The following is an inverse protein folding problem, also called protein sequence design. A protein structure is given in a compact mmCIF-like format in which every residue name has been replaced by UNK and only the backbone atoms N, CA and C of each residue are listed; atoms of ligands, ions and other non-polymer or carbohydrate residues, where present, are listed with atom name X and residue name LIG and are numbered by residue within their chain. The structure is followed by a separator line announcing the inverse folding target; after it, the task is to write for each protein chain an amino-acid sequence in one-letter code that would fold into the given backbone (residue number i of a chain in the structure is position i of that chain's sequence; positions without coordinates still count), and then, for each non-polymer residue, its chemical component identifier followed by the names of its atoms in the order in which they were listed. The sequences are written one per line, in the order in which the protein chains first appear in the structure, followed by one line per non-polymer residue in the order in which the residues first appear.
data_IF_749078274431
#
_entry.id   IF_749078274431
#
_cell.length_a   1.000
_cell.length_b   1.000
_cell.length_c   1.000
_cell.angle_alpha   90.00
_cell.angle_beta   90.00
_cell.angle_gamma   90.00
#
_symmetry.space_group_name_H-M   'P 1'
#
loop_
_entity.id
_entity.type
_entity.pdbx_description
1 polymer ?
#
# COMPACT_ATOMS: atom_id res chain seq x y z
N UNK A 1 17.80 18.84 -15.54
CA UNK A 1 18.92 18.44 -14.67
C UNK A 1 19.94 20.15 -14.70
N UNK A 2 19.97 19.99 -15.93
CA UNK A 2 20.96 21.17 -16.08
C UNK A 2 20.30 22.67 -16.19
N UNK A 3 19.18 22.60 -15.88
CA UNK A 3 18.97 24.31 -15.92
C UNK A 3 18.23 24.07 -14.46
N UNK A 4 18.40 23.48 -13.86
CA UNK A 4 18.22 23.68 -11.83
C UNK A 4 19.18 23.97 -11.48
N UNK A 5 19.15 24.97 -10.66
CA UNK A 5 19.94 25.19 -9.03
C UNK A 5 20.54 24.12 -8.31
N UNK A 6 19.21 23.32 -8.25
CA UNK A 6 19.18 22.27 -7.35
C UNK A 6 18.11 21.27 -7.30
N UNK A 7 18.23 19.83 -7.34
CA UNK A 7 17.08 18.84 -7.55
C UNK A 7 17.05 18.13 -6.01
N UNK A 8 16.60 17.47 -5.79
CA UNK A 8 16.36 16.41 -4.74
C UNK A 8 15.03 14.97 -4.99
N UNK A 9 15.72 14.02 -4.58
CA UNK A 9 14.85 12.50 -4.57
C UNK A 9 13.99 13.19 -3.22
N UNK A 10 12.62 12.43 -3.45
CA UNK A 10 11.58 12.41 -2.36
C UNK A 10 11.44 11.33 -1.48
N UNK A 11 12.35 10.94 -1.03
CA UNK A 11 12.85 9.76 0.30
C UNK A 11 14.85 9.72 -0.24
N UNK A 12 15.67 8.92 0.83
CA UNK A 12 17.01 9.09 0.52
C UNK A 12 17.26 7.53 -0.43
N UNK A 13 16.89 7.22 -0.16
CA UNK A 13 16.39 5.65 -1.65
C UNK A 13 16.50 6.46 -3.04
N UNK A 14 15.56 6.68 -3.11
CA UNK A 14 15.09 7.95 -4.25
C UNK A 14 15.76 9.08 -5.12
N UNK A 15 17.30 9.44 -3.76
CA UNK A 15 17.99 10.15 -3.92
C UNK A 15 18.96 9.32 -4.43
N UNK A 16 19.46 8.18 -3.97
CA UNK A 16 20.39 7.16 -4.43
C UNK A 16 20.29 6.63 -5.42
N UNK A 17 18.96 6.25 -5.93
CA UNK A 17 19.06 5.75 -7.40
C UNK A 17 19.05 7.14 -8.07
N UNK A 18 18.12 8.07 -8.10
CA UNK A 18 18.89 9.43 -9.06
C UNK A 18 20.00 9.58 -9.64
N UNK A 19 20.73 9.43 -7.94
CA UNK A 19 22.24 9.81 -8.67
C UNK A 19 22.84 8.95 -9.18
N UNK A 20 22.48 7.34 -9.29
CA UNK A 20 22.81 6.85 -9.74
C UNK A 20 22.55 6.24 -11.84
N UNK A 21 21.16 6.65 -11.74
CA UNK A 21 20.44 7.27 -13.02
C UNK A 21 21.29 8.20 -13.92
N UNK A 22 21.29 9.25 -13.48
CA UNK A 22 21.80 10.36 -14.11
C UNK A 22 23.47 11.04 -13.97
N UNK A 23 24.24 9.84 -13.20
CA UNK A 23 25.75 9.76 -13.51
C UNK A 23 26.46 10.07 -14.45
N UNK A 24 25.93 9.24 -15.25
CA UNK A 24 26.84 9.65 -16.56
C UNK A 24 26.54 10.76 -17.58
N UNK A 25 25.66 12.00 -17.34
CA UNK A 25 25.42 12.86 -17.89
C UNK A 25 26.24 14.48 -16.94
N UNK A 26 26.83 15.09 -17.56
CA UNK A 26 27.67 16.36 -17.58
C UNK A 26 27.02 17.36 -16.87
N UNK A 27 27.60 18.04 -16.46
CA UNK A 27 26.60 19.71 -16.07
C UNK A 27 25.20 19.91 -15.22
N UNK A 28 25.27 18.28 -14.53
CA UNK A 28 24.02 18.58 -13.99
C UNK A 28 24.06 19.04 -12.94
N UNK A 29 23.51 19.82 -12.30
CA UNK A 29 23.03 20.13 -10.67
C UNK A 29 23.01 18.76 -9.38
N UNK A 30 23.61 19.20 -8.34
CA UNK A 30 23.51 17.76 -7.46
C UNK A 30 22.44 17.74 -6.81
N UNK A 31 22.13 16.32 -7.13
CA UNK A 31 20.67 15.71 -6.11
C UNK A 31 21.34 15.50 -4.93
N UNK A 32 20.31 16.15 -3.62
CA UNK A 32 20.20 15.84 -2.38
C UNK A 32 19.20 14.68 -2.23
N UNK A 33 18.68 14.84 -1.16
CA UNK A 33 17.26 13.72 -0.85
C UNK A 33 16.73 14.47 0.47
N UNK A 34 15.33 14.57 0.21
CA UNK A 34 14.41 15.17 1.25
C UNK A 34 13.42 14.47 1.38
N UNK A 35 13.37 13.48 1.91
CA UNK A 35 12.06 12.77 2.47
C UNK A 35 10.76 13.29 2.56
N UNK A 36 9.47 13.03 1.87
CA UNK A 36 8.47 13.60 1.68
C UNK A 36 8.01 13.42 3.33
N UNK A 37 6.87 14.66 3.45
CA UNK A 37 6.31 14.77 4.92
C UNK A 37 4.90 14.61 4.34
N UNK A 38 4.14 14.21 5.11
CA UNK A 38 2.60 14.29 5.15
C UNK A 38 1.84 15.55 6.11
N UNK A 39 0.74 16.26 6.04
CA UNK A 39 0.24 16.89 6.76
C UNK A 39 -0.89 15.92 7.69
N UNK A 40 -0.21 15.97 8.91
CA UNK A 40 -0.60 15.00 10.22
C UNK A 40 -1.81 15.49 10.36
N UNK A 41 -2.35 16.61 10.44
CA UNK A 41 -3.73 17.02 11.00
C UNK A 41 -4.79 16.78 10.09
N UNK A 42 -4.22 16.95 8.79
CA UNK A 42 -5.31 16.58 7.55
C UNK A 42 -6.02 15.17 7.15
N UNK A 43 -4.69 14.23 8.03
CA UNK A 43 -4.94 12.96 7.39
C UNK A 43 -4.75 12.21 8.83
N UNK A 44 -4.43 12.26 9.75
CA UNK A 44 -5.07 11.18 10.84
C UNK A 44 -5.76 11.56 11.40
N UNK A 45 -6.37 10.01 12.16
CA UNK A 45 -8.05 10.81 12.92
C UNK A 45 -7.98 11.23 14.32
N UNK A 46 -7.83 12.26 15.03
CA UNK A 46 -8.05 12.83 16.48
C UNK A 46 -8.03 12.35 17.54
N UNK A 47 -8.83 11.33 17.34
CA UNK A 47 -9.18 10.51 18.53
C UNK A 47 -8.18 9.36 18.86
N UNK A 48 -7.46 8.98 17.67
CA UNK A 48 -6.49 8.07 17.60
C UNK A 48 -5.33 8.45 18.30
N UNK A 49 -4.77 10.09 17.87
CA UNK A 49 -3.84 10.56 18.48
C UNK A 49 -4.20 10.91 19.69
N UNK A 50 -5.23 10.93 20.48
CA UNK A 50 -5.17 11.73 21.36
C UNK A 50 -5.49 9.87 22.34
N UNK A 51 -5.79 8.88 22.04
CA UNK A 51 -5.54 7.59 22.68
C UNK A 51 -4.19 7.37 23.01
N UNK A 52 -3.66 7.53 21.57
CA UNK A 52 -1.60 7.38 21.38
C UNK A 52 -1.01 8.36 22.47
N UNK A 53 -1.52 9.23 22.42
CA UNK A 53 -0.84 10.03 23.51
C UNK A 53 -0.84 9.60 25.18
N UNK A 54 -2.19 9.10 25.55
CA UNK A 54 -2.27 8.59 26.77
C UNK A 54 -2.29 6.93 26.83
N UNK A 55 -1.77 6.39 25.78
CA UNK A 55 -1.44 5.26 25.44
C UNK A 55 -2.23 3.72 26.19
N UNK A 56 -3.68 3.98 25.24
CA UNK A 56 -4.79 3.73 25.92
C UNK A 56 -5.13 2.93 24.62
N UNK A 57 -4.72 1.67 25.03
CA UNK A 57 -4.60 0.29 23.57
C UNK A 57 -6.20 0.15 23.57
N UNK A 58 -6.87 -0.10 24.38
CA UNK A 58 -8.88 0.03 24.38
C UNK A 58 -8.78 1.09 23.58
N UNK A 59 -9.27 2.34 23.83
CA UNK A 59 -9.53 3.17 22.92
C UNK A 59 -9.02 3.38 21.74
N UNK A 60 -8.10 2.91 21.24
CA UNK A 60 -7.18 2.91 20.08
C UNK A 60 -8.41 1.76 19.48
N UNK A 61 -8.23 0.27 20.00
CA UNK A 61 -8.70 -1.10 19.46
C UNK A 61 -10.39 -0.07 18.95
N UNK A 62 -10.65 0.27 20.06
CA UNK A 62 -12.32 0.73 19.90
C UNK A 62 -12.88 2.16 19.08
N UNK A 63 -11.59 2.82 18.45
CA UNK A 63 -11.60 3.91 17.45
C UNK A 63 -11.60 3.36 15.98
N UNK A 64 -10.41 2.53 16.15
CA UNK A 64 -10.05 1.42 14.73
C UNK A 64 -11.35 0.83 14.40
N UNK A 65 -12.38 -0.08 15.13
CA UNK A 65 -13.46 -1.04 15.07
C UNK A 65 -14.54 0.18 14.16
N UNK A 66 -14.88 1.88 15.02
CA UNK A 66 -15.51 2.81 14.21
C UNK A 66 -15.08 2.86 13.11
N UNK A 67 -13.94 3.14 12.87
CA UNK A 67 -13.37 3.25 11.27
C UNK A 67 -13.40 2.59 10.70
N UNK A 68 -13.78 1.36 10.64
CA UNK A 68 -13.78 0.07 10.19
C UNK A 68 -15.02 0.06 9.77
N UNK A 69 -16.14 0.31 10.45
CA UNK A 69 -17.43 0.41 10.50
C UNK A 69 -18.01 1.22 9.06
N UNK A 70 -17.44 2.97 9.18
CA UNK A 70 -17.47 4.06 8.47
C UNK A 70 -16.97 3.49 7.02
N UNK A 71 -15.76 2.54 6.76
CA UNK A 71 -15.40 2.05 5.56
C UNK A 71 -16.65 0.72 4.78
N UNK A 72 -16.50 0.00 5.67
CA UNK A 72 -17.51 -0.97 5.50
C UNK A 72 -18.85 -0.44 5.04
N UNK A 73 -19.35 0.92 5.33
CA UNK A 73 -20.38 1.48 4.86
C UNK A 73 -20.36 1.64 3.16
N UNK A 74 -19.47 2.42 3.00
CA UNK A 74 -18.77 2.81 2.00
C UNK A 74 -18.47 1.42 0.39
N UNK A 75 -17.87 0.28 1.43
CA UNK A 75 -17.62 -1.28 0.69
C UNK A 75 -19.31 -1.52 0.16
N UNK A 76 -20.10 -1.60 1.23
CA UNK A 76 -21.63 -2.23 1.10
C UNK A 76 -22.17 -1.60 -0.15
N UNK A 77 -22.48 -0.20 0.34
CA UNK A 77 -22.98 1.15 -0.58
C UNK A 77 -23.04 0.71 -1.82
N UNK A 78 -21.27 0.15 -2.09
CA UNK A 78 -20.83 0.38 -3.29
C UNK A 78 -20.85 -0.87 -4.03
N UNK A 79 -20.76 -2.49 -3.03
CA UNK A 79 -20.72 -3.97 -3.47
C UNK A 79 -21.93 -4.42 -3.41
N UNK A 80 -22.30 -4.18 -2.57
CA UNK A 80 -23.30 -5.43 -1.38
C UNK A 80 -23.14 -5.98 -0.77
N UNK A 81 -21.15 -6.27 -0.62
CA UNK A 81 -20.37 -6.79 0.42
C UNK A 81 -20.45 -6.61 1.74
N UNK A 82 -20.80 -7.06 2.86
CA UNK A 82 -20.78 -7.26 4.62
C UNK A 82 -19.41 -7.73 4.51
N UNK A 83 -18.67 -6.94 5.39
CA UNK A 83 -16.95 -6.79 5.28
C UNK A 83 -17.51 -6.86 6.92
N UNK A 84 -16.71 -7.25 7.84
CA UNK A 84 -16.70 -7.71 9.75
C UNK A 84 -15.81 -6.98 10.44
N UNK A 85 -15.74 -5.91 11.18
CA UNK A 85 -14.97 -5.17 11.49
C UNK A 85 -13.77 -5.95 12.58
N UNK A 86 -14.43 -7.10 12.75
CA UNK A 86 -13.31 -7.98 14.03
C UNK A 86 -12.46 -8.81 12.72
N UNK A 87 -12.28 -8.91 11.66
CA UNK A 87 -11.77 -9.49 10.56
C UNK A 87 -10.73 -8.41 9.85
N UNK A 88 -9.15 -9.15 10.16
CA UNK A 88 -8.37 -8.53 9.35
C UNK A 88 -8.42 -8.31 8.22
N UNK A 89 -8.61 -6.57 7.78
CA UNK A 89 -8.51 -6.04 6.75
C UNK A 89 -7.52 -5.48 6.60
N UNK A 90 -6.90 -5.76 4.96
CA UNK A 90 -6.07 -5.43 4.15
C UNK A 90 -6.70 -4.29 2.56
N UNK A 91 -5.76 -3.55 2.51
CA UNK A 91 -6.28 -2.45 1.84
C UNK A 91 -5.00 -2.09 0.99
N UNK A 92 -4.78 -2.33 -0.58
CA UNK A 92 -4.26 -1.54 -1.63
C UNK A 92 -4.72 -0.98 -1.94
N UNK A 93 -4.16 0.62 -2.28
CA UNK A 93 -5.46 1.47 -2.49
C UNK A 93 -4.35 2.64 -3.13
N UNK A 94 -4.14 2.99 -4.39
CA UNK A 94 -3.55 4.11 -5.26
C UNK A 94 -3.76 3.91 -6.75
N UNK A 95 -2.80 4.35 -7.85
CA UNK A 95 -3.37 4.49 -8.85
C UNK A 95 -3.05 2.83 -9.38
N UNK A 96 -3.81 3.00 -10.07
CA UNK A 96 -3.45 1.01 -11.07
C UNK A 96 -2.25 1.70 -12.02
N UNK A 97 -1.41 1.14 -12.24
CA UNK A 97 0.07 1.06 -13.27
C UNK A 97 0.71 0.07 -13.01
N UNK A 98 1.28 -0.73 -13.63
CA UNK A 98 2.13 -2.10 -13.69
C UNK A 98 2.71 -2.17 -12.70
N UNK A 99 4.25 -1.27 -12.67
CA UNK A 99 5.12 -1.52 -11.53
C UNK A 99 4.55 -1.55 -10.27
N UNK A 100 3.21 -1.14 -9.68
CA UNK A 100 2.99 -1.05 -8.61
C UNK A 100 2.24 -2.60 -8.38
N UNK A 101 1.91 -3.37 -9.16
CA UNK A 101 1.52 -4.89 -8.85
C UNK A 101 0.42 -5.17 -8.13
N UNK A 102 -0.80 -4.70 -8.53
CA UNK A 102 -1.91 -4.45 -7.59
C UNK A 102 -2.28 -6.05 -7.33
N UNK A 103 -1.77 -6.88 -8.38
CA UNK A 103 -2.69 -7.91 -8.51
C UNK A 103 -1.30 -9.30 -8.01
N UNK A 104 -0.29 -8.58 -7.34
CA UNK A 104 0.86 -9.64 -6.98
C UNK A 104 0.74 -10.77 -5.97
N UNK A 105 -0.59 -10.12 -5.06
CA UNK A 105 -1.26 -11.45 -4.13
C UNK A 105 -1.95 -11.97 -4.65
N UNK A 106 -2.25 -12.06 -5.82
CA UNK A 106 -3.23 -13.45 -6.61
C UNK A 106 -2.40 -14.19 -7.59
N UNK A 107 -1.22 -14.34 -7.69
CA UNK A 107 -0.08 -14.70 -8.82
C UNK A 107 -0.14 -16.57 -8.45
N UNK A 108 -0.36 -16.25 -6.90
CA UNK A 108 -0.74 -17.98 -7.24
C UNK A 108 -2.24 -17.48 -6.32
N UNK A 109 -2.61 -17.76 -7.22
CA UNK A 109 -4.17 -17.73 -7.06
C UNK A 109 -5.29 -18.93 -6.20
N UNK A 110 -4.70 -20.19 -6.33
CA UNK A 110 -4.94 -21.33 -5.49
C UNK A 110 -3.98 -21.04 -4.08
N UNK A 111 -3.44 -20.43 -3.70
CA UNK A 111 -2.43 -20.34 -2.83
C UNK A 111 -3.41 -19.03 -2.14
N UNK A 112 -3.77 -18.08 -2.45
CA UNK A 112 -4.40 -17.02 -2.18
C UNK A 112 -5.83 -17.44 -1.57
N UNK A 113 -6.23 -18.10 -2.43
CA UNK A 113 -7.70 -18.86 -1.78
C UNK A 113 -7.49 -19.65 -0.63
N UNK A 114 -6.89 -20.30 -0.53
CA UNK A 114 -6.06 -21.33 0.72
C UNK A 114 -6.66 -20.01 1.73
N UNK A 115 -5.80 -19.13 1.85
CA UNK A 115 -5.65 -18.12 3.01
C UNK A 115 -6.79 -17.14 3.11
N UNK A 116 -7.12 -16.94 2.26
CA UNK A 116 -8.85 -16.01 1.61
C UNK A 116 -9.34 -16.75 2.36
N UNK A 117 -10.00 -17.93 2.33
CA UNK A 117 -10.83 -18.90 3.11
C UNK A 117 -10.43 -19.68 3.97
N UNK A 118 -9.23 -19.08 4.95
CA UNK A 118 -9.57 -19.58 6.56
C UNK A 118 -10.16 -18.88 7.07
N UNK A 119 -10.87 -20.31 7.85
CA UNK A 119 -11.90 -19.63 8.71
C UNK A 119 -11.49 -19.32 10.40
N UNK A 120 -10.16 -19.88 10.82
CA UNK A 120 -9.82 -20.04 11.70
C UNK A 120 -8.81 -18.14 11.99
N UNK A 121 -8.32 -17.85 10.53
CA UNK A 121 -7.64 -16.87 10.27
C UNK A 121 -8.24 -16.34 9.43
N UNK A 122 -9.67 -15.55 9.78
CA UNK A 122 -10.16 -14.43 8.27
C UNK A 122 -9.24 -13.78 7.82
N UNK A 123 -8.99 -13.34 6.54
CA UNK A 123 -9.03 -11.88 6.07
C UNK A 123 -9.79 -11.30 5.02
N UNK A 124 -9.89 -10.14 5.03
CA UNK A 124 -10.57 -9.21 4.25
C UNK A 124 -9.67 -8.49 3.34
N UNK A 125 -10.10 -8.43 1.67
CA UNK A 125 -9.05 -7.82 1.22
C UNK A 125 -10.41 -6.40 0.14
N UNK A 126 -9.60 -5.24 0.13
CA UNK A 126 -10.13 -4.39 -0.67
C UNK A 126 -8.89 -3.36 -1.38
N UNK A 127 -9.50 -3.62 -2.58
CA UNK A 127 -8.59 -2.99 -3.58
C UNK A 127 -9.62 -1.81 -3.90
N UNK A 128 -8.82 -0.61 -4.03
CA UNK A 128 -9.11 0.42 -4.75
C UNK A 128 -8.18 1.68 -5.53
N UNK A 129 -8.63 2.31 -6.69
CA UNK A 129 -8.15 3.09 -7.68
C UNK A 129 -8.42 3.30 -8.39
N UNK A 130 -7.78 4.05 -9.49
CA UNK A 130 -8.29 4.20 -10.91
C UNK A 130 -6.92 3.75 -11.69
N UNK A 131 -6.73 3.58 -12.77
CA UNK A 131 -5.99 3.42 -13.92
C UNK A 131 -5.87 4.61 -14.38
N UNK A 132 -5.18 5.30 -15.34
CA UNK A 132 -4.96 6.36 -15.60
C UNK A 132 -5.65 5.69 -17.17
N UNK A 133 -6.68 7.17 -18.09
CA UNK A 133 -7.85 6.32 -19.02
C UNK A 133 -7.04 5.62 -19.94
N UNK A 134 -5.66 6.23 -20.65
CA UNK A 134 -5.41 5.41 -21.46
C UNK A 134 -4.33 4.45 -21.15
N UNK A 135 -4.21 4.01 -20.28
CA UNK A 135 -3.25 3.13 -19.89
C UNK A 135 -4.10 1.34 -20.07
N UNK A 136 -4.11 0.77 -20.95
CA UNK A 136 -4.53 -0.10 -21.36
C UNK A 136 -4.52 -1.48 -20.13
N UNK A 137 -3.02 -1.09 -20.14
CA UNK A 137 -2.63 -2.55 -19.50
C UNK A 137 -2.94 -2.29 -17.64
N UNK A 138 -2.74 -0.94 -17.37
CA UNK A 138 -3.36 -1.05 -16.11
C UNK A 138 -5.05 -1.03 -16.10
N UNK A 139 -5.69 -0.60 -17.21
CA UNK A 139 -7.21 -1.18 -17.35
C UNK A 139 -7.63 -2.60 -16.96
N UNK A 140 -6.71 -3.26 -17.83
CA UNK A 140 -6.56 -4.89 -18.02
C UNK A 140 -6.36 -5.56 -16.64
N UNK A 141 -5.31 -5.15 -16.17
CA UNK A 141 -4.64 -5.04 -14.83
C UNK A 141 -5.82 -4.87 -13.41
N UNK A 142 -6.73 -3.97 -13.71
CA UNK A 142 -8.40 -3.55 -12.76
C UNK A 142 -8.68 -4.86 -13.50
N UNK A 143 -9.33 -4.98 -14.43
CA UNK A 143 -10.65 -5.72 -14.59
C UNK A 143 -10.43 -7.18 -13.93
N UNK A 144 -8.84 -7.87 -14.24
CA UNK A 144 -8.48 -8.85 -13.80
C UNK A 144 -8.66 -9.08 -12.14
N UNK A 145 -8.50 -8.00 -11.65
CA UNK A 145 -8.63 -8.24 -10.11
C UNK A 145 -9.82 -8.33 -9.95
N UNK A 146 -10.50 -7.64 -10.47
CA UNK A 146 -12.21 -7.22 -10.54
C UNK A 146 -13.07 -8.84 -10.33
N UNK A 147 -12.48 -9.28 -11.48
CA UNK A 147 -13.22 -10.99 -12.19
C UNK A 147 -12.78 -11.63 -11.47
N UNK A 148 -11.40 -12.09 -10.98
CA UNK A 148 -10.61 -12.79 -9.97
C UNK A 148 -11.42 -12.84 -8.31
N UNK A 149 -11.75 -11.81 -8.16
CA UNK A 149 -12.31 -11.51 -6.56
C UNK A 149 -13.93 -11.50 -6.58
N UNK A 150 -14.69 -10.90 -7.47
CA UNK A 150 -16.11 -10.53 -7.70
C UNK A 150 -16.87 -11.86 -6.75
N UNK A 151 -16.60 -12.89 -6.42
CA UNK A 151 -17.54 -13.54 -6.25
C UNK A 151 -16.41 -14.52 -4.93
N UNK A 152 -15.72 -13.24 -4.19
CA UNK A 152 -15.04 -14.30 -2.94
C UNK A 152 -16.19 -12.85 -2.40
N UNK A 153 -16.87 -13.43 -0.65
CA UNK A 153 -17.65 -12.53 0.02
C UNK A 153 -16.52 -11.51 0.74
N UNK A 154 -15.67 -11.79 0.73
CA UNK A 154 -14.46 -10.98 1.86
C UNK A 154 -13.23 -10.61 1.55
N UNK A 155 -13.46 -10.32 -0.32
CA UNK A 155 -12.80 -9.36 -1.36
C UNK A 155 -13.78 -8.22 -2.07
N UNK A 156 -12.90 -6.82 -2.68
CA UNK A 156 -13.53 -6.18 -3.16
C UNK A 156 -12.59 -5.18 -4.12
N UNK A 157 -13.31 -4.26 -5.20
CA UNK A 157 -12.95 -3.25 -5.75
C UNK A 157 -13.68 -2.10 -5.71
N UNK A 158 -13.22 -1.23 -4.96
CA UNK A 158 -13.87 0.01 -4.79
C UNK A 158 -13.62 0.78 -5.64
N UNK A 159 -14.35 2.24 -6.29
CA UNK A 159 -14.13 2.44 -6.90
C UNK A 159 -14.30 4.52 -6.89
N UNK A 160 -14.24 5.06 -7.53
CA UNK A 160 -14.20 6.73 -6.79
C UNK A 160 -13.23 7.10 -5.80
N UNK A 161 -11.78 6.71 -6.33
CA UNK A 161 -10.75 6.91 -5.74
C UNK A 161 -10.38 8.66 -5.26
N UNK A 162 -10.79 9.24 -4.49
CA UNK A 162 -10.83 10.49 -4.09
C UNK A 162 -10.09 10.68 -2.97
N UNK A 163 -9.86 11.91 -2.25
CA UNK A 163 -9.34 12.16 -1.59
C UNK A 163 -10.27 11.70 0.21
N UNK A 164 -11.54 11.72 0.12
CA UNK A 164 -12.41 11.13 0.72
C UNK A 164 -12.68 9.97 0.95
N UNK A 165 -12.68 9.13 0.06
CA UNK A 165 -12.25 7.32 -0.44
C UNK A 165 -11.12 7.22 0.46
N UNK A 166 -10.18 7.78 0.39
CA UNK A 166 -8.49 7.69 0.14
C UNK A 166 -8.23 7.92 1.72
N UNK A 167 -8.91 8.73 2.76
CA UNK A 167 -8.98 9.25 4.34
C UNK A 167 -9.70 7.76 4.82
N UNK A 168 -10.77 7.10 4.39
CA UNK A 168 -11.65 6.43 4.81
C UNK A 168 -11.04 4.81 4.64
N UNK A 169 -10.17 4.51 3.67
CA UNK A 169 -9.43 3.56 3.20
C UNK A 169 -8.33 3.70 4.30
N UNK A 170 -7.44 4.28 4.73
CA UNK A 170 -6.46 4.67 5.50
C UNK A 170 -6.69 4.46 6.80
N UNK A 171 -7.65 5.19 7.37
CA UNK A 171 -8.35 5.22 8.67
C UNK A 171 -9.05 3.63 9.20
N UNK A 172 -9.29 2.44 7.84
CA UNK A 172 -10.25 1.51 8.18
C UNK A 172 -9.42 0.41 7.99
N UNK A 173 -8.40 0.39 7.33
CA UNK A 173 -7.44 -0.25 7.43
C UNK A 173 -6.45 -1.22 8.84
N UNK A 174 -6.62 -2.63 8.61
CA UNK A 174 -5.45 -3.35 9.59
C UNK A 174 -4.16 -3.07 8.71
N UNK A 175 -3.85 -3.77 7.59
CA UNK A 175 -2.63 -3.74 7.02
C UNK A 175 -3.14 -2.49 5.48
N UNK A 176 -1.69 -1.78 5.49
CA UNK A 176 -1.79 -1.01 4.01
C UNK A 176 -0.41 -1.97 2.89
N UNK A 177 -1.48 -2.39 2.31
CA UNK A 177 -0.42 -3.71 1.08
C UNK A 177 0.06 -2.27 0.20
N UNK A 178 1.65 -2.22 -0.02
CA UNK A 178 2.32 -1.70 -0.85
C UNK A 178 3.56 -2.22 -1.81
N UNK A 179 3.42 -2.87 -2.61
CA UNK A 179 4.31 -3.70 -2.83
C UNK A 179 4.58 -3.41 -4.60
N UNK A 180 5.18 -2.03 -4.71
CA UNK A 180 5.84 -1.62 -6.26
C UNK A 180 6.77 -2.70 -6.40
N UNK A 181 7.26 -3.19 -8.00
CA UNK A 181 8.76 -3.04 -8.45
C UNK A 181 9.65 -2.27 -7.40
N UNK A 182 10.75 -2.70 -6.96
CA UNK A 182 11.68 -2.64 -5.99
C UNK A 182 12.19 -1.38 -6.93
N UNK A 183 12.73 -0.09 -6.37
CA UNK A 183 13.34 1.04 -7.12
C UNK A 183 12.46 2.15 -8.09
N UNK A 184 10.98 1.80 -8.11
CA UNK A 184 10.25 2.14 -8.95
C UNK A 184 8.97 3.30 -8.19
N UNK A 185 9.29 3.19 -7.13
CA UNK A 185 8.16 4.21 -5.93
C UNK A 185 9.39 5.07 -5.41
N UNK A 186 9.16 6.49 -5.76
CA UNK A 186 10.11 7.54 -5.26
C UNK A 186 10.11 7.89 -3.75
N UNK A 187 8.38 7.94 -3.47
CA UNK A 187 8.25 8.02 -1.67
C UNK A 187 7.36 7.14 -1.28
N UNK A 188 6.21 6.68 -2.13
CA UNK A 188 5.11 5.91 -1.23
C UNK A 188 4.08 6.65 -0.33
N UNK A 189 4.13 7.54 0.08
CA UNK A 189 3.54 8.94 0.94
C UNK A 189 2.27 8.19 1.33
N UNK A 190 1.40 7.28 0.35
CA UNK A 190 0.22 6.86 1.49
C UNK A 190 0.40 6.03 2.82
N UNK A 191 1.88 4.86 2.07
CA UNK A 191 1.65 4.42 3.37
C UNK A 191 2.22 4.76 4.76
N UNK A 192 2.88 6.59 4.75
CA UNK A 192 2.78 7.19 5.93
C UNK A 192 1.59 7.50 6.31
N UNK A 193 0.46 7.75 5.69
CA UNK A 193 -0.73 8.44 6.23
C UNK A 193 -1.29 7.06 6.78
N UNK A 194 -0.82 6.35 6.25
CA UNK A 194 -2.33 4.90 6.37
C UNK A 194 -1.77 4.54 8.11
N UNK A 195 -0.12 4.31 8.05
CA UNK A 195 0.40 4.35 9.63
C UNK A 195 0.11 5.42 11.15
N UNK A 196 -0.16 6.79 10.20
CA UNK A 196 -1.05 7.63 10.89
C UNK A 196 -1.93 7.42 11.43
N UNK A 197 -2.94 6.38 11.18
CA UNK A 197 -4.27 6.16 11.44
C UNK A 197 -3.99 4.38 11.98
N UNK A 198 -2.74 4.11 12.59
CA UNK A 198 -2.69 3.12 12.84
C UNK A 198 -3.14 1.08 12.15
N UNK A 199 -3.10 1.70 10.87
CA UNK A 199 -2.71 0.72 10.11
C UNK A 199 -1.49 0.35 9.45
N UNK A 200 -0.89 -0.78 9.58
CA UNK A 200 0.53 -1.22 9.89
C UNK A 200 0.65 -1.46 8.19
N UNK A 201 2.07 -0.82 7.86
CA UNK A 201 2.27 -1.41 5.83
C UNK A 201 2.72 -2.60 6.30
N UNK A 202 2.19 -3.40 5.30
CA UNK A 202 2.63 -4.42 4.64
C UNK A 202 3.34 -4.10 3.27
N UNK A 203 4.61 -4.13 3.20
CA UNK A 203 5.55 -3.53 2.12
C UNK A 203 6.60 -3.80 1.26
N UNK A 204 6.64 -3.93 0.13
CA UNK A 204 8.29 -3.96 -0.39
C UNK A 204 9.35 -2.89 0.29
N UNK A 205 10.19 -2.93 0.32
CA UNK A 205 11.46 -1.85 1.03
C UNK A 205 11.96 -1.04 0.08
N UNK A 206 10.99 0.00 -0.10
CA UNK A 206 10.96 0.81 -1.45
C UNK A 206 10.70 2.74 -0.94
N UNK A 207 10.96 3.24 -1.53
CA UNK A 207 10.57 4.95 -1.15
C UNK A 207 11.04 5.26 0.12
N UNK A 208 10.04 5.75 1.00
CA UNK A 208 10.80 6.16 1.99
C UNK A 208 10.69 4.97 3.49
N UNK A 209 10.25 3.90 3.02
CA UNK A 209 10.23 2.41 3.93
C UNK A 209 11.40 2.11 4.61
N UNK A 210 12.63 2.10 4.02
CA UNK A 210 13.96 1.61 4.67
C UNK A 210 14.39 2.47 5.22
N UNK A 211 14.28 3.89 5.60
CA UNK A 211 14.06 4.86 6.52
C UNK A 211 13.73 4.33 7.77
N UNK A 212 12.41 4.12 8.03
CA UNK A 212 11.47 4.27 9.15
C UNK A 212 11.05 2.97 9.41
N UNK A 213 11.22 1.64 8.76
CA UNK A 213 10.32 0.57 9.06
C UNK A 213 11.14 -0.39 9.58
N UNK A 214 10.83 -1.25 10.65
CA UNK A 214 11.33 -2.48 11.44
C UNK A 214 10.96 -3.16 11.28
N UNK A 215 11.19 -4.46 10.58
CA UNK A 215 10.42 -5.78 10.16
C UNK A 215 9.94 -6.47 11.80
N UNK A 216 8.53 -6.75 11.49
CA UNK A 216 8.24 -6.97 12.88
C UNK A 216 7.75 -6.02 14.23
N UNK A 217 8.42 -4.78 13.93
CA UNK A 217 7.84 -3.96 15.35
C UNK A 217 6.79 -3.08 14.85
N UNK A 218 7.23 -2.20 13.22
CA UNK A 218 6.34 -1.13 13.32
C UNK A 218 5.74 -1.35 11.29
N UNK A 219 6.22 -2.62 11.28
CA UNK A 219 5.98 -2.97 9.49
C UNK A 219 5.89 -4.14 9.44
N UNK A 220 5.33 -5.01 8.51
CA UNK A 220 6.17 -6.16 8.02
C UNK A 220 6.48 -5.84 6.39
N UNK A 221 7.56 -6.08 5.92
CA UNK A 221 8.80 -6.36 5.18
C UNK A 221 8.94 -7.52 4.41
N UNK A 222 8.07 -7.42 3.36
CA UNK A 222 8.17 -8.30 2.32
C UNK A 222 9.25 -8.60 1.71
N UNK A 223 10.46 -9.47 1.52
CA UNK A 223 11.78 -10.09 1.14
C UNK A 223 11.50 -9.75 -0.39
N UNK A 224 12.50 -9.07 -0.94
CA UNK A 224 12.64 -8.55 -1.68
C UNK A 224 13.19 -9.86 -2.75
N UNK A 225 13.45 -10.10 -3.95
CA UNK A 225 14.31 -11.20 -5.34
C UNK A 225 15.40 -10.47 -5.31
N UNK A 226 16.77 -11.03 -5.69
CA UNK A 226 17.71 -10.75 -6.70
C UNK A 226 17.79 -10.00 -7.35
N UNK A 227 18.33 -8.75 -7.18
CA UNK A 227 18.50 -7.64 -8.21
C UNK A 227 18.73 -8.25 -9.63
N UNK A 228 19.64 -9.43 -9.94
CA UNK A 228 20.01 -9.65 -11.21
C UNK A 228 18.97 -10.69 -11.99
N UNK A 229 17.91 -11.16 -11.23
CA UNK A 229 16.62 -12.39 -11.31
C UNK A 229 15.86 -11.33 -12.78
N UNK A 230 15.42 -12.35 -13.68
CA UNK A 230 14.31 -11.36 -14.78
C UNK A 230 13.09 -11.21 -13.84
N UNK A 231 12.44 -10.07 -14.35
CA UNK A 231 11.08 -9.75 -13.90
C UNK A 231 10.19 -10.71 -13.01
N UNK A 232 9.79 -11.54 -13.92
CA UNK A 232 9.09 -12.73 -13.71
C UNK A 232 8.92 -13.54 -13.02
N UNK A 233 10.52 -13.55 -12.49
CA UNK A 233 11.03 -14.56 -11.26
C UNK A 233 11.02 -13.70 -10.04
N UNK A 234 11.34 -12.13 -10.06
CA UNK A 234 11.30 -11.54 -8.92
C UNK A 234 9.89 -11.29 -8.40
N UNK A 235 9.00 -11.17 -9.44
CA UNK A 235 7.78 -11.22 -9.21
C UNK A 235 6.90 -12.34 -8.32
N UNK A 236 7.42 -13.63 -8.99
CA UNK A 236 6.98 -15.06 -8.49
C UNK A 236 7.21 -15.30 -6.87
N UNK A 237 8.83 -14.66 -6.74
CA UNK A 237 9.57 -15.09 -5.47
C UNK A 237 8.85 -13.46 -4.66
N UNK A 238 8.59 -12.94 -4.75
CA UNK A 238 8.19 -11.88 -4.35
C UNK A 238 6.61 -12.42 -3.65
N UNK A 239 6.08 -12.79 -4.97
CA UNK A 239 4.78 -13.10 -4.35
C UNK A 239 4.16 -14.04 -3.23
N UNK A 240 5.15 -15.13 -3.40
CA UNK A 240 5.30 -16.23 -2.42
C UNK A 240 6.13 -15.47 -0.73
N UNK A 241 6.65 -14.78 -1.13
CA UNK A 241 7.19 -14.06 0.30
C UNK A 241 6.13 -13.17 0.79
N UNK A 242 5.53 -12.61 -0.16
CA UNK A 242 3.99 -11.94 0.42
C UNK A 242 2.99 -12.45 1.37
N UNK A 243 2.73 -13.54 0.05
CA UNK A 243 1.82 -14.70 0.96
C UNK A 243 2.30 -15.64 1.98
N UNK A 244 3.63 -15.70 2.20
CA UNK A 244 4.13 -16.36 3.44
C UNK A 244 3.71 -14.97 4.89
N UNK A 245 3.65 -14.04 4.65
CA UNK A 245 3.03 -12.87 5.53
C UNK A 245 1.70 -13.13 6.27
N UNK A 246 1.00 -13.59 5.48
CA UNK A 246 -0.83 -13.98 5.59
C UNK A 246 -0.88 -15.20 5.81
#
# INVERSE_FOLDING_TARGET
LRMAKRANGVSQLHGEVSRKMWNSYDGICEITAITNAQNKTYWSDPALDEALKRDDNNAISQRKKELKHKLFRVVANQTGKLFDPNVLTIVWARRFAAYKRANLILSDFNRFLKIARNKKHPIQIIWAGKPYPEDFGAINLFNEIFWKTKDLPNCTVVTGYELWLSGHLKKGSDLWLNNPKLYHEASGTSGMTAAMNASINLSIPDGWVPEFSKHGKNCFLIKTAEDSLPQEEKDKIEAQNLLDLL
#
